data_IF_535513371742
#
_entry.id   IF_535513371742
#
_cell.length_a   1.000
_cell.length_b   1.000
_cell.length_c   1.000
_cell.angle_alpha   90.00
_cell.angle_beta   90.00
_cell.angle_gamma   90.00
#
_symmetry.space_group_name_H-M   'P 1'
#
loop_
_entity.id
_entity.type
_entity.pdbx_description
1 polymer ?
#
# COMPACT_ATOMS: atom_id res chain seq x y z
N UNK A 1 -11.36 -22.23 -15.28
CA UNK A 1 -10.32 -22.91 -15.85
C UNK A 1 -8.50 -22.53 -15.05
N UNK A 2 -8.50 -21.58 -15.01
CA UNK A 2 -7.49 -20.70 -14.56
C UNK A 2 -6.87 -21.01 -13.00
N UNK A 3 -7.75 -21.94 -12.14
CA UNK A 3 -7.50 -21.95 -10.50
C UNK A 3 -6.45 -22.59 -9.62
N UNK A 4 -5.63 -22.66 -11.04
CA UNK A 4 -4.38 -23.24 -10.29
C UNK A 4 -3.73 -23.27 -10.91
N UNK A 5 -3.72 -22.11 -11.91
CA UNK A 5 -2.14 -21.06 -12.39
C UNK A 5 -1.21 -20.77 -11.06
N UNK A 6 -0.23 -21.13 -11.35
CA UNK A 6 1.42 -20.59 -10.55
C UNK A 6 2.42 -20.68 -11.48
N UNK A 7 3.44 -20.05 -10.63
CA UNK A 7 4.97 -19.50 -11.51
C UNK A 7 5.57 -20.81 -10.83
N UNK A 8 6.53 -21.17 -10.79
CA UNK A 8 7.63 -22.20 -11.25
C UNK A 8 7.92 -22.18 -9.47
N UNK A 9 8.35 -20.81 -9.38
CA UNK A 9 9.32 -20.26 -8.01
C UNK A 9 7.64 -20.63 -6.72
N UNK A 10 6.42 -20.38 -7.06
CA UNK A 10 5.56 -20.53 -5.94
C UNK A 10 5.32 -21.93 -5.77
N UNK A 11 4.77 -23.01 -7.18
CA UNK A 11 5.56 -24.19 -7.02
C UNK A 11 6.24 -25.08 -6.15
N UNK A 12 7.72 -24.71 -6.41
CA UNK A 12 8.65 -24.97 -5.50
C UNK A 12 8.92 -24.49 -3.94
N UNK A 13 7.99 -23.51 -3.86
CA UNK A 13 8.14 -22.92 -2.52
C UNK A 13 7.05 -24.02 -1.49
N UNK A 14 5.56 -24.16 -2.19
CA UNK A 14 4.85 -25.29 -1.60
C UNK A 14 5.51 -26.56 -1.91
N UNK A 15 6.51 -27.61 -2.40
CA UNK A 15 6.64 -28.45 -2.47
C UNK A 15 5.74 -29.31 -3.15
N UNK A 16 5.08 -28.54 -4.63
CA UNK A 16 4.23 -29.16 -5.03
C UNK A 16 4.29 -30.09 -5.85
N UNK A 17 3.45 -31.34 -5.50
CA UNK A 17 4.47 -32.70 -6.76
C UNK A 17 3.52 -33.17 -7.91
N UNK A 18 2.38 -32.24 -8.27
CA UNK A 18 1.60 -32.30 -9.47
C UNK A 18 2.07 -32.08 -10.80
N UNK A 19 3.42 -32.43 -10.90
CA UNK A 19 3.71 -32.10 -12.20
C UNK A 19 2.80 -32.72 -13.78
N UNK A 20 2.15 -33.55 -13.26
CA UNK A 20 1.23 -34.05 -14.45
C UNK A 20 0.16 -32.97 -14.36
N UNK A 21 -0.30 -32.17 -13.89
CA UNK A 21 -1.50 -31.90 -13.53
C UNK A 21 -0.81 -30.07 -14.97
N UNK A 22 0.28 -29.37 -14.40
CA UNK A 22 0.88 -28.56 -15.24
C UNK A 22 1.30 -29.10 -16.53
N UNK A 23 2.22 -30.48 -16.94
CA UNK A 23 2.33 -30.76 -18.27
C UNK A 23 1.05 -31.50 -19.13
N UNK A 24 -0.24 -31.46 -18.37
CA UNK A 24 -1.50 -31.51 -18.86
C UNK A 24 -2.06 -30.51 -19.34
N UNK A 25 -1.80 -29.22 -19.12
CA UNK A 25 -2.17 -27.97 -18.77
C UNK A 25 -1.59 -26.83 -18.70
N UNK A 26 -0.92 -26.80 -19.67
CA UNK A 26 0.32 -25.69 -19.96
C UNK A 26 -0.41 -24.42 -19.63
N UNK A 27 -1.31 -23.76 -20.09
CA UNK A 27 -2.27 -22.32 -19.89
C UNK A 27 -2.23 -22.59 -18.01
N UNK A 28 -1.92 -23.44 -17.40
CA UNK A 28 -1.41 -23.52 -15.57
C UNK A 28 -0.07 -23.03 -15.25
N UNK A 29 0.50 -22.75 -16.34
CA UNK A 29 1.93 -22.37 -15.99
C UNK A 29 1.71 -20.57 -16.12
N UNK A 30 2.20 -20.43 -15.61
CA UNK A 30 2.57 -18.65 -15.31
C UNK A 30 4.34 -18.09 -15.58
N UNK A 31 3.86 -17.58 -16.72
CA UNK A 31 5.23 -17.01 -16.50
C UNK A 31 5.92 -15.79 -15.85
N UNK A 32 7.00 -16.33 -15.27
CA UNK A 32 8.29 -15.66 -14.21
C UNK A 32 8.90 -14.63 -14.70
N UNK A 33 9.24 -13.53 -15.01
CA UNK A 33 10.20 -12.52 -15.33
C UNK A 33 11.41 -12.35 -14.52
N UNK A 34 12.44 -12.49 -14.74
CA UNK A 34 13.58 -12.20 -13.73
C UNK A 34 14.35 -10.89 -14.60
N UNK A 35 15.02 -10.20 -13.78
CA UNK A 35 15.98 -9.11 -13.70
C UNK A 35 17.00 -9.81 -15.39
N UNK A 36 17.54 -10.68 -15.09
CA UNK A 36 17.98 -11.06 -16.19
C UNK A 36 17.29 -11.26 -17.47
N UNK A 37 15.67 -11.94 -17.33
CA UNK A 37 14.45 -11.89 -18.61
C UNK A 37 14.64 -10.47 -19.48
N UNK A 38 14.53 -9.29 -18.73
CA UNK A 38 14.39 -7.90 -19.05
C UNK A 38 15.46 -7.34 -19.46
N UNK A 39 16.69 -8.08 -19.05
CA UNK A 39 17.87 -7.11 -19.61
C UNK A 39 18.63 -5.83 -19.08
N UNK A 40 17.83 -6.11 -17.72
CA UNK A 40 17.94 -4.52 -16.20
C UNK A 40 18.85 -4.90 -15.97
N UNK A 41 19.35 -3.32 -15.42
CA UNK A 41 20.51 -3.23 -14.85
C UNK A 41 20.68 -3.50 -13.30
N UNK A 42 21.19 -4.35 -12.85
CA UNK A 42 20.90 -4.81 -11.05
C UNK A 42 21.29 -3.85 -10.42
N UNK A 43 22.58 -2.78 -10.41
CA UNK A 43 22.64 -1.97 -9.84
C UNK A 43 21.62 -0.63 -9.51
N UNK A 44 20.58 -0.50 -10.43
CA UNK A 44 18.87 0.14 -10.94
C UNK A 44 18.30 -0.09 -10.14
N UNK A 45 18.33 -2.14 -9.32
CA UNK A 45 17.25 -2.38 -9.11
C UNK A 45 17.13 -2.16 -7.24
N UNK A 46 16.03 -2.57 -6.73
CA UNK A 46 15.81 -3.03 -5.22
C UNK A 46 16.21 -1.47 -4.89
N UNK A 47 16.64 -1.40 -3.36
CA UNK A 47 16.90 -0.62 -2.26
C UNK A 47 18.55 -0.05 -2.68
N UNK A 48 19.59 -0.40 -3.55
CA UNK A 48 20.56 -0.27 -4.40
C UNK A 48 20.28 1.03 -5.79
N UNK A 49 19.37 0.49 -6.12
CA UNK A 49 18.60 1.49 -7.22
C UNK A 49 17.95 2.39 -7.07
N UNK A 50 17.31 2.92 -5.58
CA UNK A 50 16.45 3.44 -4.96
C UNK A 50 17.22 4.85 -5.02
N UNK A 51 16.67 6.12 -5.47
CA UNK A 51 17.44 7.10 -5.01
C UNK A 51 17.12 7.75 -3.73
N UNK A 52 16.07 7.06 -3.05
CA UNK A 52 15.85 7.46 -1.62
C UNK A 52 15.76 6.63 -0.99
N UNK A 53 15.56 6.84 0.40
CA UNK A 53 15.74 5.63 1.37
C UNK A 53 14.73 6.00 2.34
N UNK A 54 13.99 5.33 2.84
CA UNK A 54 13.06 5.37 4.55
C UNK A 54 13.28 5.36 5.64
N UNK A 55 13.05 6.75 6.16
CA UNK A 55 14.10 7.41 6.96
C UNK A 55 13.43 6.99 8.52
N UNK A 56 12.11 7.26 8.72
CA UNK A 56 11.47 6.49 9.60
C UNK A 56 9.53 6.34 9.02
N UNK A 57 8.97 5.19 9.25
CA UNK A 57 7.90 4.61 9.71
C UNK A 57 7.10 5.16 10.86
N UNK A 58 6.03 6.07 10.44
CA UNK A 58 5.19 6.42 11.90
C UNK A 58 3.71 6.02 11.51
N UNK A 59 3.03 5.14 12.44
CA UNK A 59 1.61 4.95 11.97
C UNK A 59 0.74 6.44 12.97
N UNK A 60 0.08 7.24 11.92
CA UNK A 60 -0.54 7.90 11.97
C UNK A 60 -2.52 7.41 12.38
N UNK A 61 -2.53 7.68 13.53
CA UNK A 61 -3.88 6.90 14.04
C UNK A 61 -4.71 8.54 13.90
N UNK A 62 -5.65 9.03 13.27
CA UNK A 62 -6.85 9.99 13.51
C UNK A 62 -7.49 9.83 14.79
N UNK A 63 -7.41 10.43 15.55
CA UNK A 63 -8.20 10.99 16.97
C UNK A 63 -9.53 11.06 16.05
N UNK A 64 -10.81 11.06 16.77
CA UNK A 64 -11.48 11.43 16.21
C UNK A 64 -12.09 12.84 16.73
N UNK A 65 -12.16 13.68 15.43
CA UNK A 65 -12.32 14.98 15.55
C UNK A 65 -13.40 15.53 16.29
N UNK A 66 -13.42 16.35 17.17
CA UNK A 66 -14.38 16.67 18.16
C UNK A 66 -15.30 17.72 17.09
N UNK A 67 -17.04 17.12 17.35
CA UNK A 67 -17.94 17.93 16.68
C UNK A 67 -18.54 19.00 17.53
N UNK A 68 -18.26 20.25 17.97
CA UNK A 68 -19.21 20.99 18.54
C UNK A 68 -20.82 21.06 17.83
N UNK A 69 -21.51 20.92 18.46
CA UNK A 69 -22.83 21.48 18.39
C UNK A 69 -23.36 22.73 18.63
N UNK A 70 -23.62 23.87 18.13
CA UNK A 70 -23.86 24.95 18.71
C UNK A 70 -25.01 25.34 18.43
N UNK A 71 -25.59 26.53 19.07
CA UNK A 71 -26.49 27.46 18.60
C UNK A 71 -26.48 28.29 17.94
N UNK A 72 -27.27 29.06 17.63
CA UNK A 72 -27.38 30.27 17.27
C UNK A 72 -27.48 31.37 18.25
N UNK A 73 -27.24 31.25 19.20
CA UNK A 73 -27.07 32.72 20.97
C UNK A 73 -25.55 33.18 20.78
N UNK A 74 -25.87 34.45 20.75
CA UNK A 74 -24.45 35.32 20.57
C UNK A 74 -23.49 35.01 21.43
N UNK A 75 -23.68 33.84 22.74
CA UNK A 75 -22.72 33.37 23.17
C UNK A 75 -21.99 32.36 22.49
N UNK A 76 -22.93 31.65 22.22
CA UNK A 76 -22.21 30.52 21.61
C UNK A 76 -21.43 30.91 19.94
N UNK A 77 -21.79 32.49 19.64
CA UNK A 77 -21.19 32.66 18.33
C UNK A 77 -19.65 33.27 18.64
N UNK A 78 -19.88 34.53 19.83
CA UNK A 78 -18.53 34.71 20.43
C UNK A 78 -17.54 33.81 20.67
N UNK A 79 -17.42 32.68 21.73
CA UNK A 79 -17.30 31.62 21.98
C UNK A 79 -16.39 31.11 20.32
N UNK A 80 -17.19 30.90 19.50
CA UNK A 80 -16.86 30.19 18.41
C UNK A 80 -15.56 31.27 17.29
N UNK A 81 -16.18 32.47 17.30
CA UNK A 81 -15.44 33.30 16.57
C UNK A 81 -14.03 33.21 17.31
N UNK A 82 -14.04 33.72 18.79
CA UNK A 82 -12.51 33.10 19.12
C UNK A 82 -11.86 31.98 19.63
N UNK A 83 -12.36 31.25 19.34
CA UNK A 83 -12.02 29.59 18.88
C UNK A 83 -11.11 29.78 17.19
N UNK A 84 -12.02 30.18 16.45
CA UNK A 84 -11.12 30.20 15.37
C UNK A 84 -9.86 30.72 15.16
N UNK A 85 -9.96 31.97 15.83
CA UNK A 85 -8.96 33.34 15.60
C UNK A 85 -7.47 32.38 16.49
N UNK A 86 -8.13 31.51 17.33
CA UNK A 86 -7.11 30.94 18.07
C UNK A 86 -6.42 30.03 17.58
N UNK A 87 -7.34 29.28 16.63
CA UNK A 87 -6.24 27.56 16.28
C UNK A 87 -5.90 28.78 14.86
N UNK A 88 -5.77 29.53 14.48
CA UNK A 88 -5.58 30.05 13.17
C UNK A 88 -6.08 29.75 11.85
N UNK A 89 -7.48 29.22 12.22
CA UNK A 89 -8.18 28.82 11.26
C UNK A 89 -8.91 29.81 10.17
N UNK A 90 -8.89 31.08 10.96
CA UNK A 90 -9.57 32.28 10.24
C UNK A 90 -8.40 33.21 11.03
N UNK A 91 -7.95 33.82 9.93
CA UNK A 91 -6.50 34.94 10.03
C UNK A 91 -4.75 34.27 9.86
#
# INVERSE_FOLDING_TARGET
KYKHAKTITERQVEHIDYIDIYSSRPYLNLTEWSVADVEADPRQCGLSGSPTKVKKIENVVFQAKESKRLSGSDAEIDELMRELIANHTIG
#
